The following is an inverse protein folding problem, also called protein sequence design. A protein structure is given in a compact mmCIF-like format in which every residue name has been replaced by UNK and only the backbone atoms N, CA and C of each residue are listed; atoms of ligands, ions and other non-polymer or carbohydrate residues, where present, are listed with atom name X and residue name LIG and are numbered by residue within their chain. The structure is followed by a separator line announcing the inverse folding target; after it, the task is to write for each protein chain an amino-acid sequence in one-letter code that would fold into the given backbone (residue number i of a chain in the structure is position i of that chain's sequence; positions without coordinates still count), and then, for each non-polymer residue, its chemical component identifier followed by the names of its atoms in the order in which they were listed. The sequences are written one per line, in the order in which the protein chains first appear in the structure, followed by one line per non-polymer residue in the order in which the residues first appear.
data_IF_383255272289
#
_entry.id   IF_383255272289
#
_cell.length_a   1.000
_cell.length_b   1.000
_cell.length_c   1.000
_cell.angle_alpha   90.00
_cell.angle_beta   90.00
_cell.angle_gamma   90.00
#
_symmetry.space_group_name_H-M   'P 1'
#
loop_
_entity.id
_entity.type
_entity.pdbx_description
1 polymer ?
#
# COMPACT_ATOMS: atom_id res chain seq x y z
N UNK A 1 -36.70 20.49 -59.94
CA UNK A 1 -36.30 20.08 -60.62
C UNK A 1 -34.71 19.50 -60.39
N UNK A 2 -34.78 17.93 -60.89
CA UNK A 2 -33.89 17.33 -60.21
C UNK A 2 -32.68 17.32 -60.95
N UNK A 3 -31.47 16.75 -60.51
CA UNK A 3 -30.63 16.08 -61.10
C UNK A 3 -29.46 14.83 -59.91
N UNK A 4 -30.22 13.92 -60.45
CA UNK A 4 -29.59 12.51 -60.24
C UNK A 4 -28.60 12.19 -60.50
N UNK A 5 -27.46 11.75 -60.30
CA UNK A 5 -26.81 10.90 -60.49
C UNK A 5 -26.05 9.76 -59.84
N UNK A 6 -26.26 8.10 -60.37
CA UNK A 6 -26.01 7.10 -59.83
C UNK A 6 -24.54 6.42 -59.97
N UNK A 7 -24.34 5.22 -59.44
CA UNK A 7 -23.38 4.21 -60.25
C UNK A 7 -22.42 4.54 -59.27
N UNK A 8 -21.54 3.33 -58.61
CA UNK A 8 -21.50 1.97 -58.99
C UNK A 8 -20.84 0.86 -58.15
N UNK A 9 -21.49 -0.25 -57.83
CA UNK A 9 -20.63 -1.45 -57.15
C UNK A 9 -19.37 -1.79 -57.74
N UNK A 10 -18.76 -2.39 -57.21
CA UNK A 10 -17.33 -2.90 -57.64
C UNK A 10 -17.08 -4.34 -56.65
N UNK A 11 -17.99 -5.53 -56.65
CA UNK A 11 -17.33 -6.71 -56.05
C UNK A 11 -16.27 -7.61 -57.03
N UNK A 12 -15.16 -7.57 -56.28
CA UNK A 12 -14.19 -8.82 -56.66
C UNK A 12 -14.18 -9.80 -55.89
N UNK A 13 -14.18 -10.82 -56.63
CA UNK A 13 -14.23 -12.49 -56.14
C UNK A 13 -12.85 -12.87 -56.21
N UNK A 14 -12.23 -13.29 -55.48
CA UNK A 14 -10.74 -14.28 -55.65
C UNK A 14 -11.01 -15.87 -55.06
N UNK A 15 -10.87 -16.57 -56.20
CA UNK A 15 -10.11 -18.12 -55.80
C UNK A 15 -9.57 -18.46 -55.24
N UNK A 16 -10.01 -19.58 -54.11
CA UNK A 16 -8.41 -20.02 -53.73
C UNK A 16 -7.64 -21.26 -54.55
N UNK A 17 -6.84 -21.70 -53.70
CA UNK A 17 -5.90 -22.60 -54.90
C UNK A 17 -4.91 -23.35 -52.98
N UNK A 18 -5.91 -24.52 -53.17
CA UNK A 18 -5.32 -25.38 -52.20
C UNK A 18 -3.73 -26.08 -52.76
N UNK A 19 -3.04 -26.38 -51.43
CA UNK A 19 -1.52 -26.97 -51.68
C UNK A 19 -1.53 -27.91 -50.99
N UNK A 20 -1.26 -29.28 -51.09
CA UNK A 20 -0.74 -30.17 -50.01
C UNK A 20 0.48 -30.71 -50.39
N UNK A 21 0.57 -31.22 -49.04
CA UNK A 21 1.97 -32.04 -48.76
C UNK A 21 3.16 -32.02 -48.55
N UNK A 22 4.43 -32.09 -47.28
CA UNK A 22 4.75 -33.19 -47.38
C UNK A 22 5.60 -33.21 -46.08
N UNK A 23 5.22 -34.59 -45.50
CA UNK A 23 6.14 -34.97 -44.24
C UNK A 23 7.77 -35.26 -44.31
N UNK A 24 8.45 -34.72 -43.28
CA UNK A 24 9.68 -35.43 -43.61
C UNK A 24 10.05 -35.51 -42.14
N UNK A 25 10.08 -36.77 -42.17
CA UNK A 25 10.82 -37.41 -40.64
C UNK A 25 11.88 -37.21 -40.64
N UNK A 26 13.40 -36.58 -39.39
CA UNK A 26 14.50 -36.62 -39.19
C UNK A 26 14.63 -36.41 -38.08
N UNK A 27 15.26 -37.84 -38.03
CA UNK A 27 15.75 -38.75 -37.07
C UNK A 27 17.01 -38.09 -35.88
N UNK A 28 16.89 -37.69 -34.74
CA UNK A 28 18.06 -37.39 -33.97
C UNK A 28 19.12 -38.75 -33.27
N UNK A 29 20.42 -38.13 -32.62
CA UNK A 29 21.08 -39.21 -32.78
C UNK A 29 21.14 -40.29 -31.18
N UNK A 30 21.34 -41.32 -31.20
CA UNK A 30 21.43 -41.71 -29.27
C UNK A 30 22.53 -41.04 -28.37
N UNK A 31 22.10 -41.22 -27.16
CA UNK A 31 22.78 -40.83 -26.39
C UNK A 31 23.35 -41.62 -25.07
N UNK A 32 24.41 -41.75 -24.87
CA UNK A 32 25.50 -42.88 -24.52
C UNK A 32 25.24 -42.77 -22.74
N UNK A 33 25.39 -44.33 -22.85
CA UNK A 33 25.70 -45.08 -21.82
C UNK A 33 26.60 -44.66 -21.11
N UNK A 34 26.70 -44.81 -20.06
CA UNK A 34 27.17 -44.54 -18.86
C UNK A 34 26.94 -45.60 -17.46
N UNK A 35 27.51 -46.65 -17.25
CA UNK A 35 27.22 -47.12 -16.06
C UNK A 35 28.59 -46.80 -15.01
N UNK A 36 27.71 -46.75 -13.88
CA UNK A 36 28.81 -46.80 -12.78
C UNK A 36 27.98 -47.09 -11.48
N UNK A 37 28.70 -48.01 -10.72
CA UNK A 37 28.51 -48.43 -9.39
C UNK A 37 27.88 -48.06 -8.38
N UNK A 38 26.66 -48.97 -7.97
CA UNK A 38 26.28 -48.54 -6.60
C UNK A 38 27.07 -48.55 -5.58
N UNK A 39 27.52 -48.49 -4.57
CA UNK A 39 28.22 -48.85 -3.55
C UNK A 39 27.30 -47.55 -2.38
N UNK A 40 26.67 -49.17 -1.72
CA UNK A 40 25.91 -49.23 -0.38
C UNK A 40 26.66 -49.12 0.98
N UNK A 41 26.18 -47.70 1.51
CA UNK A 41 26.43 -47.25 2.67
C UNK A 41 25.22 -47.40 3.78
N UNK A 42 25.53 -48.40 4.48
CA UNK A 42 24.44 -48.95 5.65
C UNK A 42 24.45 -47.57 6.35
N UNK A 43 22.78 -47.18 6.70
CA UNK A 43 22.42 -46.27 7.59
C UNK A 43 22.29 -47.01 8.98
N UNK A 44 22.71 -46.66 9.99
CA UNK A 44 22.71 -46.91 11.05
C UNK A 44 21.85 -46.29 12.08
N UNK A 45 20.80 -46.50 12.37
CA UNK A 45 19.78 -45.97 13.35
C UNK A 45 20.04 -46.29 14.27
N UNK A 46 19.99 -44.71 15.19
CA UNK A 46 20.18 -44.80 16.58
C UNK A 46 18.60 -44.31 17.12
N UNK A 47 18.63 -44.86 18.51
CA UNK A 47 17.46 -44.54 18.69
C UNK A 47 17.56 -43.20 19.60
N UNK A 48 16.08 -42.96 20.44
CA UNK A 48 15.87 -41.14 20.96
C UNK A 48 16.22 -41.56 21.73
N UNK A 49 16.67 -40.42 22.62
CA UNK A 49 17.09 -40.63 24.56
C UNK A 49 15.63 -40.45 24.99
N UNK A 50 15.68 -41.35 26.30
CA UNK A 50 14.97 -41.02 27.45
C UNK A 50 14.59 -40.21 27.69
N UNK A 51 13.31 -39.85 28.51
CA UNK A 51 12.82 -38.44 28.73
C UNK A 51 13.47 -38.66 30.12
N UNK A 52 13.83 -37.50 31.07
CA UNK A 52 14.06 -37.88 32.63
C UNK A 52 12.51 -37.72 33.36
N UNK A 53 12.02 -38.45 34.26
CA UNK A 53 11.51 -38.51 35.73
C UNK A 53 11.45 -37.30 36.43
N UNK A 54 10.48 -37.14 36.35
CA UNK A 54 9.29 -36.30 37.10
C UNK A 54 9.67 -36.37 38.49
N UNK A 55 10.39 -34.98 39.66
CA UNK A 55 10.51 -35.35 41.06
C UNK A 55 9.85 -34.24 41.78
N UNK A 56 8.80 -34.60 42.10
CA UNK A 56 7.80 -33.78 43.14
C UNK A 56 8.32 -32.81 43.98
N UNK A 57 7.98 -31.75 43.77
CA UNK A 57 8.23 -30.42 44.67
C UNK A 57 7.47 -30.35 46.21
N UNK A 58 7.71 -29.77 47.09
CA UNK A 58 6.73 -29.93 48.68
C UNK A 58 5.81 -28.74 48.13
N UNK A 59 4.75 -29.05 48.42
CA UNK A 59 3.89 -27.89 48.93
C UNK A 59 4.00 -26.71 49.97
N UNK A 60 3.84 -25.44 49.89
CA UNK A 60 4.27 -24.44 50.54
C UNK A 60 2.97 -24.24 51.71
N UNK A 61 2.93 -24.69 52.55
CA UNK A 61 2.64 -24.11 54.05
C UNK A 61 2.27 -22.24 54.06
N UNK A 62 0.77 -22.48 54.17
CA UNK A 62 0.00 -21.31 54.21
C UNK A 62 0.62 -20.65 55.91
N UNK A 63 0.98 -19.38 56.44
CA UNK A 63 1.14 -18.53 57.48
C UNK A 63 -0.23 -17.49 57.94
N UNK A 64 -0.52 -17.95 59.11
CA UNK A 64 -2.01 -16.87 59.80
C UNK A 64 -1.56 -15.99 59.92
N UNK A 65 -2.67 -14.90 59.75
CA UNK A 65 -2.38 -13.37 60.17
C UNK A 65 -1.98 -13.14 61.19
N UNK A 66 -1.06 -12.47 61.41
CA UNK A 66 -0.92 -11.92 63.25
C UNK A 66 -1.63 -10.09 62.48
N UNK A 67 -1.91 -9.97 63.60
CA UNK A 67 -3.10 -8.45 63.80
C UNK A 67 -1.44 -7.50 64.55
N UNK A 68 -1.77 -6.62 63.66
CA UNK A 68 -1.02 -5.59 63.51
C UNK A 68 -1.83 -3.78 63.74
N UNK A 69 -1.57 -3.32 65.14
CA UNK A 69 -2.59 -2.32 65.49
C UNK A 69 -1.67 -0.94 64.64
N UNK A 70 -3.32 -0.33 64.85
CA UNK A 70 -3.17 1.09 64.09
C UNK A 70 -2.36 2.16 64.68
N UNK A 71 -0.78 2.36 64.24
CA UNK A 71 -0.31 3.57 64.73
C UNK A 71 -0.70 4.75 63.62
N UNK A 72 -1.42 5.80 63.82
CA UNK A 72 -1.38 7.15 63.09
C UNK A 72 -0.28 7.87 62.63
N UNK A 73 0.04 7.83 61.83
CA UNK A 73 1.36 9.09 61.28
C UNK A 73 0.75 10.27 60.56
N UNK A 74 1.48 11.62 60.34
CA UNK A 74 1.14 12.34 59.81
C UNK A 74 0.83 12.46 58.29
N UNK A 75 -0.41 12.86 57.86
CA UNK A 75 -0.61 12.97 56.73
C UNK A 75 0.25 13.64 55.17
N UNK A 76 0.59 12.92 54.40
CA UNK A 76 1.96 13.71 53.50
C UNK A 76 1.14 14.00 52.55
N UNK A 77 1.36 15.48 52.13
CA UNK A 77 0.97 16.29 50.94
C UNK A 77 0.52 15.23 50.07
N UNK A 78 -0.70 15.59 49.36
CA UNK A 78 -1.21 14.82 48.20
C UNK A 78 -0.91 15.47 47.12
N UNK A 79 0.17 14.99 46.46
CA UNK A 79 0.25 15.65 45.27
C UNK A 79 -1.06 15.86 43.81
N UNK A 80 -1.51 16.89 43.42
CA UNK A 80 -2.20 17.07 42.80
C UNK A 80 -1.98 15.80 41.26
N UNK A 81 -3.51 15.19 41.47
CA UNK A 81 -3.50 14.35 40.46
C UNK A 81 -3.16 14.74 39.09
N UNK A 82 -2.67 14.46 37.77
CA UNK A 82 -2.71 15.02 36.45
C UNK A 82 -3.97 15.53 35.90
N UNK A 83 -3.64 16.80 36.07
CA UNK A 83 -4.85 17.27 35.15
C UNK A 83 -5.31 16.64 33.85
N UNK A 84 -6.26 15.76 33.72
CA UNK A 84 -6.86 15.08 32.21
C UNK A 84 -6.68 16.15 31.10
N UNK A 85 -5.79 15.85 30.25
CA UNK A 85 -5.47 16.43 29.24
C UNK A 85 -6.81 16.78 28.59
N UNK A 86 -7.72 17.68 28.10
CA UNK A 86 -8.94 18.08 27.52
C UNK A 86 -8.88 17.50 26.72
N UNK A 87 -9.40 16.40 26.37
CA UNK A 87 -9.26 15.81 24.83
C UNK A 87 -9.81 16.63 24.30
N UNK A 88 -9.06 16.32 22.81
CA UNK A 88 -9.26 16.78 21.63
C UNK A 88 -10.49 17.18 21.04
N UNK A 89 -11.55 17.90 20.90
CA UNK A 89 -12.71 17.70 20.13
C UNK A 89 -12.67 16.73 19.26
N UNK A 90 -14.23 16.11 19.49
CA UNK A 90 -14.25 14.75 18.69
C UNK A 90 -14.55 15.20 16.70
N UNK A 91 -14.06 14.79 15.84
CA UNK A 91 -14.14 15.54 14.80
C UNK A 91 -15.13 15.10 14.17
N UNK A 92 -15.54 15.48 12.88
CA UNK A 92 -16.84 14.65 12.07
C UNK A 92 -16.66 14.37 10.34
N UNK A 93 -17.02 12.86 9.82
CA UNK A 93 -16.82 13.06 8.54
C UNK A 93 -18.59 12.74 8.09
N UNK A 94 -18.48 13.24 7.14
CA UNK A 94 -19.79 13.65 6.03
C UNK A 94 -19.66 13.47 4.85
N UNK A 95 -20.07 12.35 4.00
CA UNK A 95 -20.13 12.19 3.15
C UNK A 95 -20.99 13.25 2.54
N UNK A 96 -20.56 13.84 1.12
CA UNK A 96 -21.25 15.07 0.56
C UNK A 96 -21.80 14.49 -0.35
N UNK A 97 -21.41 13.96 -1.20
CA UNK A 97 -21.54 13.01 -3.05
C UNK A 97 -20.72 12.00 -3.45
N UNK A 98 -21.22 10.80 -3.78
CA UNK A 98 -20.62 9.84 -4.60
C UNK A 98 -20.14 10.51 -6.04
N UNK A 99 -18.54 11.07 -6.34
CA UNK A 99 -18.36 11.63 -7.40
C UNK A 99 -18.07 10.39 -8.81
N UNK A 100 -17.64 9.36 -8.41
CA UNK A 100 -18.02 8.49 -9.43
C UNK A 100 -18.16 6.94 -9.18
N UNK A 101 -18.80 6.12 -9.92
CA UNK A 101 -18.91 4.42 -9.34
C UNK A 101 -18.30 3.56 -10.72
N UNK A 102 -18.10 2.38 -10.25
CA UNK A 102 -17.90 1.43 -11.33
C UNK A 102 -16.50 1.32 -12.15
N UNK A 103 -15.53 1.95 -10.84
CA UNK A 103 -14.09 1.60 -10.95
C UNK A 103 -13.24 0.50 -10.70
N UNK A 104 -12.64 -0.34 -11.08
CA UNK A 104 -12.08 -1.37 -10.66
C UNK A 104 -10.88 -1.06 -9.90
N UNK A 105 -11.69 -1.24 -8.68
CA UNK A 105 -10.38 -1.12 -7.13
C UNK A 105 -9.51 0.40 -7.55
N UNK A 106 -9.92 1.69 -7.06
CA UNK A 106 -9.29 3.13 -7.29
C UNK A 106 -8.19 2.98 -6.28
N UNK A 107 -7.16 3.15 -6.92
CA UNK A 107 -6.33 2.68 -5.90
C UNK A 107 -4.98 3.91 -5.58
N UNK A 108 -4.74 4.27 -6.94
CA UNK A 108 -3.70 5.54 -6.07
C UNK A 108 -4.66 6.86 -6.41
N UNK A 109 -4.33 8.00 -6.35
CA UNK A 109 -5.01 9.25 -6.66
C UNK A 109 -3.74 10.45 -6.39
N UNK A 110 -3.91 11.35 -7.25
CA UNK A 110 -3.06 12.27 -7.37
C UNK A 110 -3.63 13.74 -7.70
N UNK A 111 -3.51 15.00 -7.24
CA UNK A 111 -3.76 16.19 -7.88
C UNK A 111 -3.14 16.68 -8.89
N UNK A 112 -3.52 16.96 -9.58
CA UNK A 112 -2.55 17.62 -10.83
C UNK A 112 -3.04 19.64 -10.22
N UNK A 113 -2.07 20.38 -10.81
CA UNK A 113 -1.96 21.59 -10.90
C UNK A 113 -3.17 22.36 -11.55
N UNK A 114 -4.07 21.73 -12.09
CA UNK A 114 -5.52 22.67 -12.47
C UNK A 114 -6.81 22.02 -11.24
N UNK A 115 -6.15 21.42 -10.20
CA UNK A 115 -7.41 20.66 -9.27
C UNK A 115 -7.97 19.50 -9.43
N UNK A 116 -7.54 19.14 -11.01
CA UNK A 116 -8.57 17.80 -11.62
C UNK A 116 -7.63 16.80 -10.50
N UNK A 117 -7.89 15.23 -10.46
CA UNK A 117 -7.62 14.63 -9.35
C UNK A 117 -7.30 13.25 -10.65
N UNK A 118 -5.50 12.14 -10.54
CA UNK A 118 -5.92 11.46 -11.32
C UNK A 118 -6.07 10.40 -10.72
N UNK A 119 -6.62 9.10 -10.85
CA UNK A 119 -7.20 7.99 -10.09
C UNK A 119 -6.45 6.75 -11.30
N UNK A 120 -5.69 6.05 -10.26
CA UNK A 120 -5.31 4.43 -11.07
C UNK A 120 -6.32 3.59 -10.42
N UNK A 121 -6.35 2.75 -11.36
CA UNK A 121 -7.37 1.15 -11.46
C UNK A 121 -6.59 0.24 -11.71
N UNK A 122 -6.29 -0.39 -10.30
CA UNK A 122 -5.47 -1.48 -9.98
C UNK A 122 -5.74 -2.45 -11.18
N UNK A 123 -6.76 -2.98 -11.19
CA UNK A 123 -7.14 -4.58 -12.12
C UNK A 123 -7.05 -4.29 -13.07
N UNK A 124 -7.81 -3.20 -13.62
CA UNK A 124 -7.92 -2.72 -15.16
C UNK A 124 -6.49 -1.92 -15.99
N UNK A 125 -5.70 -1.51 -15.18
CA UNK A 125 -4.38 -0.57 -15.55
C UNK A 125 -4.30 0.76 -16.16
N UNK A 126 -5.89 0.65 -15.79
CA UNK A 126 -6.40 2.25 -16.26
C UNK A 126 -5.65 3.32 -15.22
N UNK A 127 -5.72 4.89 -16.03
CA UNK A 127 -5.20 5.95 -15.15
C UNK A 127 -6.38 6.68 -15.91
N UNK A 128 -7.46 7.10 -15.09
CA UNK A 128 -8.63 8.09 -15.02
C UNK A 128 -8.09 10.07 -14.20
N UNK A 129 -8.63 10.69 -15.26
CA UNK A 129 -8.73 11.96 -14.84
C UNK A 129 -10.29 12.40 -14.34
N UNK A 130 -10.40 12.56 -13.16
CA UNK A 130 -11.79 13.08 -12.40
C UNK A 130 -11.53 14.79 -12.24
N UNK A 131 -12.59 15.12 -12.94
CA UNK A 131 -13.28 16.51 -12.40
C UNK A 131 -13.89 16.24 -11.28
N UNK A 132 -13.28 17.09 -9.96
CA UNK A 132 -14.47 16.98 -8.66
C UNK A 132 -15.11 17.60 -8.41
N UNK A 133 -15.31 18.82 -9.33
CA UNK A 133 -16.17 19.84 -9.42
C UNK A 133 -17.83 19.04 -10.23
N UNK A 134 -17.45 18.87 -11.33
CA UNK A 134 -18.89 18.07 -12.75
C UNK A 134 -18.87 16.94 -12.38
N UNK A 135 -18.15 16.35 -11.06
CA UNK A 135 -18.68 14.95 -10.71
C UNK A 135 -17.83 13.73 -11.96
N UNK A 136 -17.12 14.00 -13.17
CA UNK A 136 -16.96 14.00 -14.48
C UNK A 136 -15.38 13.24 -14.51
N UNK A 137 -15.48 11.91 -15.13
CA UNK A 137 -14.43 10.71 -14.89
C UNK A 137 -14.15 10.34 -16.27
N UNK A 138 -13.30 10.99 -16.71
CA UNK A 138 -12.30 10.71 -18.45
C UNK A 138 -11.19 9.64 -18.01
N UNK A 139 -11.07 8.80 -19.00
CA UNK A 139 -10.21 8.07 -19.20
C UNK A 139 -8.76 8.59 -19.70
N UNK A 140 -8.03 7.80 -19.31
CA UNK A 140 -6.72 9.24 -19.79
C UNK A 140 -5.32 7.68 -20.74
N UNK A 141 -5.61 6.57 -20.34
CA UNK A 141 -5.14 5.65 -20.79
C UNK A 141 -4.46 4.18 -19.99
N UNK A 142 -4.07 3.34 -20.39
CA UNK A 142 -3.70 1.99 -19.57
C UNK A 142 -2.09 2.30 -19.30
N UNK A 143 -1.65 1.98 -18.28
CA UNK A 143 -0.26 1.26 -18.57
C UNK A 143 -0.07 0.14 -18.97
N UNK A 144 0.88 -0.02 -19.72
CA UNK A 144 1.41 -1.56 -20.37
C UNK A 144 2.24 -2.22 -19.72
N UNK A 145 1.96 -3.85 -19.14
CA UNK A 145 3.34 -4.47 -19.17
C UNK A 145 3.07 -4.49 -17.23
N UNK A 146 1.85 -4.04 -17.28
CA UNK A 146 0.96 -4.51 -15.79
C UNK A 146 0.44 -5.64 -15.42
N UNK A 147 0.84 -6.79 -14.60
CA UNK A 147 0.11 -7.84 -14.12
C UNK A 147 -1.01 -7.61 -13.01
N UNK A 148 -1.73 -8.28 -12.64
CA UNK A 148 -2.71 -8.13 -11.51
C UNK A 148 -2.97 -10.05 -10.91
N UNK A 149 -3.10 -9.60 -10.06
CA UNK A 149 -3.60 -11.20 -9.50
C UNK A 149 -4.46 -11.31 -8.15
N UNK A 150 -5.47 -10.66 -9.04
CA UNK A 150 -7.10 -10.27 -8.66
C UNK A 150 -7.75 -11.73 -8.21
N UNK A 151 -7.37 -12.45 -9.04
CA UNK A 151 -8.34 -13.87 -9.47
C UNK A 151 -7.67 -15.08 -8.00
N UNK A 152 -6.45 -14.44 -7.02
CA UNK A 152 -6.03 -15.35 -5.94
C UNK A 152 -6.11 -14.25 -4.75
N UNK A 153 -7.00 -13.56 -4.95
CA UNK A 153 -7.21 -12.18 -3.54
C UNK A 153 -6.36 -11.12 -3.45
N UNK A 154 -4.76 -11.33 -4.09
CA UNK A 154 -3.71 -10.81 -4.53
C UNK A 154 -4.30 -9.12 -4.50
N UNK A 155 -2.62 -8.45 -4.56
CA UNK A 155 -2.86 -7.03 -4.45
C UNK A 155 -1.28 -6.06 -5.33
N UNK A 156 -1.25 -6.78 -6.39
CA UNK A 156 -0.65 -6.77 -7.41
C UNK A 156 -1.54 -5.94 -8.67
N UNK A 157 -1.12 -4.74 -9.05
CA UNK A 157 -1.38 -4.52 -10.32
C UNK A 157 -1.32 -3.10 -10.45
N UNK A 158 -1.91 -2.06 -10.98
CA UNK A 158 -1.21 -0.39 -10.74
C UNK A 158 -2.13 0.00 -9.79
N UNK A 159 -0.85 0.16 -9.14
CA UNK A 159 -0.71 0.94 -7.33
C UNK A 159 -1.28 2.17 -7.40
N UNK A 160 0.17 2.12 -6.86
CA UNK A 160 0.22 4.51 -6.83
C UNK A 160 0.63 5.29 -7.82
N UNK A 161 -0.22 6.07 -7.92
CA UNK A 161 0.60 7.27 -8.83
C UNK A 161 1.09 8.71 -8.04
N UNK A 162 1.72 9.52 -8.76
CA UNK A 162 2.18 11.02 -8.67
C UNK A 162 2.22 11.68 -9.80
N UNK A 163 2.21 12.92 -9.36
CA UNK A 163 2.62 13.85 -10.43
C UNK A 163 4.01 14.03 -10.29
N UNK A 164 4.36 14.75 -11.27
CA UNK A 164 5.42 15.41 -11.12
C UNK A 164 5.32 17.12 -10.74
N UNK A 165 6.29 16.78 -9.65
CA UNK A 165 6.51 18.55 -9.19
C UNK A 165 6.32 19.89 -10.05
N UNK A 166 6.99 19.37 -11.41
CA UNK A 166 7.18 20.10 -12.31
C UNK A 166 5.99 19.88 -13.45
N UNK A 167 5.03 19.54 -13.46
CA UNK A 167 4.38 18.66 -14.51
C UNK A 167 3.66 19.90 -14.99
N UNK A 168 3.77 20.97 -14.80
CA UNK A 168 3.28 22.29 -15.83
C UNK A 168 4.43 22.07 -16.99
N UNK A 169 5.45 21.64 -16.91
CA UNK A 169 6.51 21.20 -17.43
C UNK A 169 6.69 20.12 -18.71
N UNK A 170 6.82 18.84 -17.33
CA UNK A 170 7.59 17.85 -18.27
C UNK A 170 6.31 17.12 -18.63
N UNK A 171 4.77 17.33 -18.18
CA UNK A 171 3.79 16.40 -18.14
C UNK A 171 3.98 15.09 -17.27
N UNK A 172 4.73 15.00 -16.67
CA UNK A 172 5.33 13.74 -16.24
C UNK A 172 4.57 12.99 -14.87
N UNK A 173 4.09 11.59 -15.07
CA UNK A 173 2.80 11.20 -14.22
C UNK A 173 3.91 9.71 -14.11
N UNK A 174 4.18 9.68 -12.81
CA UNK A 174 4.78 8.52 -11.89
C UNK A 174 3.86 7.15 -11.62
N UNK A 175 3.83 6.13 -11.89
CA UNK A 175 3.43 4.91 -11.59
C UNK A 175 4.15 3.83 -10.69
N UNK A 176 3.61 3.54 -9.62
CA UNK A 176 4.20 2.03 -9.35
C UNK A 176 3.00 0.72 -9.72
N UNK A 177 3.63 -0.38 -9.83
CA UNK A 177 3.10 -0.82 -10.44
C UNK A 177 3.78 -3.09 -10.62
N UNK A 178 2.83 -3.60 -10.77
CA UNK A 178 3.67 -4.82 -10.75
C UNK A 178 3.70 -5.43 -12.04
N UNK A 179 4.91 -6.04 -12.47
CA UNK A 179 5.09 -6.93 -13.49
C UNK A 179 4.73 -8.23 -13.01
N UNK A 180 5.14 -9.72 -14.19
CA UNK A 180 5.61 -10.55 -13.83
C UNK A 180 6.36 -11.57 -12.60
N UNK A 181 7.43 -10.14 -12.69
CA UNK A 181 8.35 -10.83 -12.15
C UNK A 181 9.41 -9.65 -10.89
N UNK A 182 8.50 -8.37 -11.23
CA UNK A 182 8.87 -7.77 -9.85
C UNK A 182 7.85 -6.71 -9.81
N UNK A 183 7.48 -5.99 -8.70
CA UNK A 183 7.20 -4.41 -8.56
C UNK A 183 8.09 -3.12 -9.60
N UNK A 184 7.56 -2.44 -9.78
CA UNK A 184 8.46 -1.10 -10.89
C UNK A 184 7.91 0.15 -10.59
N UNK A 185 9.05 1.41 -10.82
CA UNK A 185 8.49 2.23 -10.91
C UNK A 185 8.74 2.99 -12.18
N UNK A 186 7.86 3.88 -12.76
CA UNK A 186 8.05 4.12 -13.93
C UNK A 186 7.87 6.09 -14.05
N UNK A 187 8.32 6.42 -15.10
CA UNK A 187 7.69 7.56 -15.31
C UNK A 187 6.60 7.65 -16.62
N UNK A 188 5.77 8.37 -17.00
CA UNK A 188 5.03 8.25 -18.11
C UNK A 188 4.38 9.29 -18.73
N UNK A 189 4.78 9.89 -19.77
CA UNK A 189 4.94 11.24 -20.35
C UNK A 189 3.35 11.31 -20.58
N UNK A 190 2.67 12.25 -20.61
CA UNK A 190 1.12 12.17 -20.25
C UNK A 190 0.68 13.32 -21.67
N UNK A 191 0.10 13.53 -23.07
CA UNK A 191 -0.17 14.18 -23.70
C UNK A 191 -1.45 14.55 -23.40
N UNK A 192 -2.04 15.50 -23.08
CA UNK A 192 -3.59 15.98 -23.09
C UNK A 192 -4.10 16.48 -24.48
N UNK A 193 -3.21 16.66 -25.55
CA UNK A 193 -4.35 16.91 -26.67
C UNK A 193 -4.45 15.52 -27.33
N UNK A 194 -3.71 14.26 -26.83
CA UNK A 194 -4.43 12.85 -27.74
C UNK A 194 -5.82 12.95 -27.33
N UNK A 195 -6.46 12.05 -28.25
CA UNK A 195 -7.96 11.10 -27.84
C UNK A 195 -7.53 10.94 -26.36
N UNK A 196 -8.87 11.49 -26.07
CA UNK A 196 -9.25 10.37 -24.45
C UNK A 196 -8.81 9.17 -24.43
N UNK A 197 -8.32 8.71 -23.61
CA UNK A 197 -7.81 7.30 -22.93
C UNK A 197 -6.39 6.47 -24.25
N UNK A 198 -5.97 7.57 -24.88
CA UNK A 198 -5.05 7.67 -25.36
C UNK A 198 -3.40 8.68 -25.28
N UNK A 199 -3.70 9.19 -23.76
CA UNK A 199 -3.21 10.33 -23.35
C UNK A 199 -1.54 9.69 -22.85
N UNK A 200 -1.25 8.85 -22.94
CA UNK A 200 -0.27 8.07 -21.77
C UNK A 200 0.73 7.94 -22.89
N UNK A 201 1.98 7.96 -22.70
CA UNK A 201 2.81 8.08 -23.57
C UNK A 201 3.49 6.27 -22.62
N UNK A 202 4.66 5.84 -23.84
CA UNK A 202 5.53 4.98 -22.81
C UNK A 202 6.01 4.86 -21.84
N UNK A 203 6.17 4.36 -20.84
CA UNK A 203 6.56 4.05 -19.40
C UNK A 203 7.99 4.33 -19.73
N UNK A 204 9.00 5.27 -18.92
CA UNK A 204 10.19 5.09 -18.62
C UNK A 204 10.37 4.73 -17.47
N UNK A 205 10.99 3.44 -17.10
CA UNK A 205 11.09 2.67 -16.20
C UNK A 205 12.77 3.04 -15.43
N UNK A 206 12.18 3.08 -14.37
CA UNK A 206 12.89 4.31 -13.36
C UNK A 206 13.77 3.16 -12.15
N UNK A 207 12.97 2.45 -11.45
CA UNK A 207 13.38 1.19 -10.31
C UNK A 207 12.46 -0.12 -11.02
N UNK A 208 13.72 -0.91 -10.92
CA UNK A 208 13.07 -2.27 -10.38
C UNK A 208 13.75 -2.95 -10.07
N UNK A 209 13.16 -4.53 -10.05
CA UNK A 209 13.75 -5.34 -9.04
C UNK A 209 12.91 -4.73 -7.34
N UNK A 210 12.44 -4.10 -7.54
CA UNK A 210 11.08 -4.49 -6.03
C UNK A 210 10.55 -6.15 -6.14
N UNK A 211 10.83 -6.54 -4.71
CA UNK A 211 10.22 -7.70 -4.45
C UNK A 211 8.89 -7.95 -4.41
N UNK A 212 8.17 -8.74 -4.96
CA UNK A 212 6.57 -8.96 -5.66
C UNK A 212 6.04 -10.71 -5.32
N UNK A 213 5.07 -10.01 -5.01
CA UNK A 213 3.97 -11.63 -4.65
C UNK A 213 2.88 -11.24 -4.31
N UNK A 214 2.47 -12.26 -3.98
CA UNK A 214 0.68 -11.97 -3.99
C UNK A 214 0.17 -11.22 -2.89
N UNK A 215 0.57 -11.33 -2.03
CA UNK A 215 0.31 -9.99 -1.14
C UNK A 215 1.71 -9.33 -0.79
N UNK A 216 1.73 -7.86 -0.22
CA UNK A 216 2.33 -7.27 0.68
C UNK A 216 3.44 -6.51 -0.58
N UNK A 217 2.89 -5.88 -1.74
CA UNK A 217 3.58 -5.49 -2.64
C UNK A 217 4.30 -3.77 -1.79
N UNK A 218 3.27 -2.93 -1.01
CA UNK A 218 2.96 -1.81 -0.79
C UNK A 218 2.76 -1.10 -1.65
N UNK A 219 3.46 0.24 -2.34
CA UNK A 219 2.73 0.49 -3.87
C UNK A 219 2.63 2.11 -3.73
N UNK A 220 2.58 3.03 -2.83
CA UNK A 220 2.32 4.34 -1.75
C UNK A 220 2.93 5.12 -3.33
N UNK A 221 2.79 5.89 -3.84
CA UNK A 221 3.59 6.94 -4.35
C UNK A 221 3.62 8.43 -3.86
N UNK A 222 4.32 9.34 -3.43
CA UNK A 222 3.97 10.93 -3.23
C UNK A 222 5.80 11.48 -3.54
N UNK A 223 5.33 12.45 -4.23
CA UNK A 223 6.38 13.57 -4.02
C UNK A 223 6.60 14.54 -2.32
N UNK A 224 7.79 14.33 -1.81
CA UNK A 224 7.57 14.81 -0.77
C UNK A 224 7.62 16.59 -1.04
N UNK A 225 7.40 17.55 0.48
CA UNK A 225 7.60 18.87 0.52
C UNK A 225 9.34 18.88 -0.06
N UNK A 226 10.08 18.27 0.31
CA UNK A 226 11.21 18.45 -0.35
C UNK A 226 11.72 17.64 -1.96
N UNK A 227 10.89 17.90 -2.83
CA UNK A 227 10.22 17.77 -3.76
C UNK A 227 11.13 16.57 -4.47
N UNK A 228 11.21 15.68 -3.50
CA UNK A 228 11.92 14.51 -3.88
C UNK A 228 10.80 13.18 -3.89
N UNK A 229 10.74 11.85 -4.96
CA UNK A 229 9.97 10.45 -5.12
C UNK A 229 9.94 9.69 -3.67
N UNK A 230 8.85 9.75 -3.14
CA UNK A 230 8.87 8.59 -2.03
C UNK A 230 8.30 7.12 -2.65
N UNK A 231 8.41 6.01 -2.38
CA UNK A 231 7.78 5.03 -2.56
C UNK A 231 7.93 3.97 -1.61
N UNK A 232 6.70 3.34 -1.44
CA UNK A 232 6.34 2.50 -0.15
C UNK A 232 6.44 1.12 -0.60
N UNK A 233 7.09 -0.01 -0.20
CA UNK A 233 7.19 -1.86 -0.57
C UNK A 233 6.88 -2.29 0.36
N UNK A 234 6.36 -3.39 0.32
CA UNK A 234 6.40 -4.38 1.28
C UNK A 234 7.29 -5.44 0.71
N UNK A 235 7.21 -6.52 2.17
CA UNK A 235 8.52 -7.19 2.16
C UNK A 235 8.50 -8.43 0.95
N UNK A 236 6.70 -8.64 0.29
CA UNK A 236 6.35 -9.84 -0.47
C UNK A 236 6.22 -11.11 0.30
N UNK A 237 5.79 -11.07 1.51
CA UNK A 237 5.82 -12.02 2.33
C UNK A 237 7.51 -13.18 2.48
N UNK A 238 7.91 -11.91 2.27
CA UNK A 238 9.44 -12.93 3.02
C UNK A 238 9.89 -11.69 3.78
N UNK A 239 9.82 -11.83 5.55
CA UNK A 239 9.70 -11.26 6.41
C UNK A 239 11.29 -10.71 6.38
N UNK A 240 12.40 -11.92 5.84
CA UNK A 240 14.02 -11.44 6.50
C UNK A 240 14.12 -10.39 5.76
N UNK A 241 13.50 -9.50 4.47
CA UNK A 241 13.72 -8.47 3.48
C UNK A 241 13.96 -7.27 4.23
N UNK A 242 12.57 -7.45 5.32
CA UNK A 242 12.35 -5.68 5.56
C UNK A 242 13.58 -5.44 6.13
N UNK A 243 14.61 -6.54 7.07
CA UNK A 243 15.57 -5.81 7.50
C UNK A 243 16.80 -6.19 6.80
N UNK A 244 16.82 -6.26 5.62
CA UNK A 244 17.84 -6.50 4.42
C UNK A 244 17.93 -4.74 3.76
N UNK A 245 18.72 -4.37 4.30
CA UNK A 245 19.10 -2.97 3.49
C UNK A 245 19.85 -2.95 2.16
N UNK A 246 20.03 -4.21 1.42
CA UNK A 246 20.37 -4.58 0.11
C UNK A 246 19.09 -4.76 -0.72
N UNK A 247 18.04 -5.20 0.02
CA UNK A 247 16.63 -5.36 -0.68
C UNK A 247 15.60 -4.15 -0.57
N UNK A 248 15.07 -3.86 -1.75
CA UNK A 248 14.26 -2.89 -1.84
C UNK A 248 12.91 -3.43 -1.19
N UNK A 249 12.35 -4.91 -0.67
CA UNK A 249 11.58 -5.30 0.02
C UNK A 249 11.33 -4.34 1.39
N UNK A 250 10.18 -4.17 1.67
CA UNK A 250 9.70 -4.03 3.20
C UNK A 250 11.03 -2.66 3.57
N UNK A 251 10.56 -1.48 2.68
CA UNK A 251 10.65 -0.28 2.98
C UNK A 251 10.63 0.88 2.24
N UNK A 252 10.36 2.15 3.30
CA UNK A 252 9.79 3.30 2.11
C UNK A 252 11.73 3.76 1.85
N UNK A 253 11.20 4.35 0.42
CA UNK A 253 12.46 4.29 -0.78
C UNK A 253 12.02 5.99 -0.77
N UNK A 254 13.26 6.57 -1.07
CA UNK A 254 13.17 7.82 -1.50
C UNK A 254 14.12 8.29 -2.36
N UNK A 255 13.73 8.83 -3.52
CA UNK A 255 14.24 8.98 -5.01
C UNK A 255 14.32 10.27 -5.78
N UNK A 256 15.63 10.63 -6.51
CA UNK A 256 15.14 12.00 -7.08
C UNK A 256 14.09 11.42 -8.56
N UNK A 257 13.63 12.74 -9.57
CA UNK A 257 12.45 12.26 -10.53
C UNK A 257 13.69 11.08 -11.30
N UNK A 258 14.44 10.87 -11.45
CA UNK A 258 15.26 10.38 -12.58
C UNK A 258 15.48 8.68 -11.96
N UNK A 259 14.69 8.48 -10.44
CA UNK A 259 14.98 7.05 -10.01
C UNK A 259 16.67 6.74 -9.27
N UNK A 260 16.87 7.66 -8.79
CA UNK A 260 18.19 7.76 -8.34
C UNK A 260 18.23 7.58 -6.91
N UNK A 261 19.11 7.31 -5.93
CA UNK A 261 18.92 7.89 -4.63
C UNK A 261 19.14 9.18 -4.67
N UNK A 262 18.29 9.79 -3.68
CA UNK A 262 18.25 11.18 -3.29
C UNK A 262 19.59 11.96 -2.53
N UNK A 263 20.14 12.47 -2.54
CA UNK A 263 20.85 13.60 -1.43
C UNK A 263 20.66 13.37 -0.25
N UNK A 264 21.57 12.65 0.70
CA UNK A 264 20.68 12.69 1.90
C UNK A 264 19.99 11.54 2.96
N UNK A 265 20.03 10.36 1.84
CA UNK A 265 19.42 9.03 2.09
C UNK A 265 20.54 8.57 2.96
N UNK A 266 20.41 7.71 4.23
CA UNK A 266 20.78 7.52 5.07
C UNK A 266 22.14 6.26 4.65
N UNK A 267 21.73 5.73 3.93
CA UNK A 267 22.35 4.61 3.52
C UNK A 267 23.28 4.71 2.01
N UNK A 268 22.84 5.85 1.43
CA UNK A 268 23.82 6.35 0.13
C UNK A 268 22.89 5.62 -1.04
N UNK A 269 21.45 4.62 -0.70
CA UNK A 269 20.82 4.14 -1.62
C UNK A 269 19.74 4.47 -1.74
N UNK A 270 18.23 3.76 -2.46
CA UNK A 270 17.40 4.50 -2.46
C UNK A 270 16.57 4.24 -0.67
N UNK A 271 17.25 3.26 -0.17
CA UNK A 271 16.38 3.17 1.41
C UNK A 271 16.12 4.27 2.00
N UNK A 272 14.95 4.84 2.92
CA UNK A 272 14.93 6.27 3.39
C UNK A 272 14.67 5.38 4.80
N UNK A 273 13.98 4.19 5.13
CA UNK A 273 13.78 3.87 6.39
C UNK A 273 13.57 2.12 6.15
N UNK A 274 13.42 1.18 7.24
CA UNK A 274 13.53 -0.06 7.29
C UNK A 274 12.76 -0.99 8.00
N UNK A 275 12.83 -2.04 7.89
CA UNK A 275 11.38 -2.74 9.02
C UNK A 275 10.42 -2.84 8.71
N UNK A 276 10.22 -2.77 7.44
CA UNK A 276 8.11 -2.67 7.19
C UNK A 276 7.96 -3.91 6.95
N UNK A 277 6.11 -4.49 6.98
CA UNK A 277 6.09 -4.99 6.96
C UNK A 277 5.21 -4.98 4.90
N UNK A 278 4.44 -4.01 5.24
CA UNK A 278 3.46 -3.82 3.91
C UNK A 278 2.69 -2.36 4.27
N UNK A 279 3.50 -1.33 4.05
CA UNK A 279 2.84 0.19 3.99
C UNK A 279 2.38 0.38 2.47
N UNK A 280 1.24 1.15 2.87
CA UNK A 280 0.09 1.40 1.88
C UNK A 280 -0.30 2.86 2.16
N UNK A 281 -0.08 3.63 2.98
CA UNK A 281 -0.36 5.02 2.63
C UNK A 281 0.95 5.91 3.44
N UNK A 282 0.94 7.30 2.85
CA UNK A 282 2.19 8.23 3.41
C UNK A 282 1.59 9.64 3.09
N UNK A 283 2.23 10.48 4.28
CA UNK A 283 1.95 11.71 4.26
C UNK A 283 2.14 12.53 4.67
N UNK A 284 2.58 14.07 4.44
CA UNK A 284 3.46 14.86 5.42
C UNK A 284 2.76 15.83 6.46
N UNK A 285 2.59 16.24 7.36
CA UNK A 285 1.94 17.00 8.24
C UNK A 285 2.69 18.64 7.81
N UNK A 286 1.93 19.60 8.18
CA UNK A 286 2.46 20.91 8.29
C UNK A 286 3.75 21.04 8.66
N UNK A 287 4.38 20.38 9.78
CA UNK A 287 5.55 20.27 10.40
C UNK A 287 6.56 20.16 8.98
N UNK A 288 5.84 18.97 7.69
CA UNK A 288 7.15 17.93 7.21
C UNK A 288 7.69 16.59 7.65
N UNK A 289 6.72 16.43 8.38
CA UNK A 289 7.22 15.37 9.22
C UNK A 289 6.32 14.14 8.64
N UNK A 290 7.10 13.32 7.82
CA UNK A 290 6.58 11.85 7.87
C UNK A 290 5.96 10.54 8.05
N UNK A 291 4.19 10.84 7.70
CA UNK A 291 3.51 9.66 8.26
C UNK A 291 3.67 8.55 7.45
N UNK A 292 3.27 7.33 7.78
CA UNK A 292 2.89 6.40 6.97
C UNK A 292 1.99 5.20 7.94
N UNK A 293 0.82 4.80 7.26
CA UNK A 293 0.04 3.61 7.23
C UNK A 293 0.48 2.27 7.45
N UNK A 294 0.38 1.04 8.40
CA UNK A 294 1.20 -0.10 7.83
C UNK A 294 0.28 -1.24 8.26
N UNK A 295 0.52 -2.51 7.56
CA UNK A 295 -0.32 -3.64 7.79
C UNK A 295 0.62 -4.14 8.76
N UNK A 296 0.11 -4.90 9.55
CA UNK A 296 0.70 -5.82 10.41
C UNK A 296 0.39 -7.44 9.98
N UNK A 297 0.42 -8.26 10.96
CA UNK A 297 0.57 -9.74 10.73
C UNK A 297 -0.92 -9.94 11.44
N UNK A 298 -0.82 -10.73 12.57
CA UNK A 298 -1.34 -10.69 13.69
C UNK A 298 -1.89 -10.12 14.70
N UNK A 299 -1.05 -9.22 14.93
CA UNK A 299 -1.18 -8.44 15.85
C UNK A 299 -1.82 -6.73 15.58
N UNK A 300 -0.99 -6.20 15.07
CA UNK A 300 -1.16 -4.56 15.01
C UNK A 300 -0.73 -4.19 14.10
N UNK A 301 -1.60 -3.26 13.50
CA UNK A 301 -1.58 -2.42 12.27
C UNK A 301 -1.39 -1.08 12.74
N UNK A 302 -0.74 -0.38 12.36
CA UNK A 302 0.31 0.84 12.85
C UNK A 302 -0.21 2.11 11.71
N UNK A 303 0.48 3.09 12.49
CA UNK A 303 0.31 4.70 11.99
C UNK A 303 1.85 5.07 13.00
N UNK A 304 3.01 4.70 11.83
CA UNK A 304 3.79 5.35 11.95
C UNK A 304 4.17 6.61 11.86
N UNK A 305 5.28 7.78 12.51
CA UNK A 305 6.09 8.66 12.09
C UNK A 305 7.72 8.00 11.81
N UNK A 306 7.33 8.78 10.44
CA UNK A 306 8.51 7.98 9.87
C UNK A 306 9.88 8.74 9.80
N UNK A 307 10.93 8.22 10.13
CA UNK A 307 12.58 8.99 10.71
C UNK A 307 13.20 8.43 9.38
N UNK A 308 14.36 9.13 8.75
CA UNK A 308 15.60 8.73 7.83
C UNK A 308 16.42 7.81 8.92
N UNK A 309 17.01 6.89 8.11
CA UNK A 309 17.47 5.55 8.37
C UNK A 309 17.33 4.84 10.13
N UNK A 310 15.85 4.76 10.08
CA UNK A 310 15.41 4.15 11.24
C UNK A 310 14.68 2.86 10.64
N UNK A 311 14.65 1.50 12.13
CA UNK A 311 14.32 0.45 12.13
C UNK A 311 12.87 0.48 12.47
N UNK A 312 12.23 0.00 12.14
CA UNK A 312 10.42 0.13 12.40
C UNK A 312 9.90 -1.48 12.93
N UNK A 313 11.31 -2.53 12.85
CA UNK A 313 11.40 -3.86 13.63
C UNK A 313 10.97 -5.16 12.82
N UNK A 314 9.62 -4.69 11.74
CA UNK A 314 9.34 -6.34 11.43
C UNK A 314 10.60 -7.07 10.55
N UNK A 315 10.42 -8.48 10.89
CA UNK A 315 9.54 -8.85 11.50
C UNK A 315 9.94 -9.37 13.21
N UNK A 316 10.89 -8.43 14.06
CA UNK A 316 11.18 -9.02 14.86
C UNK A 316 10.10 -8.29 16.13
N UNK A 317 9.59 -7.43 15.58
CA UNK A 317 8.46 -6.72 16.54
C UNK A 317 7.18 -6.30 15.87
N UNK A 318 6.13 -6.18 16.10
CA UNK A 318 4.87 -5.70 15.66
C UNK A 318 4.59 -4.80 16.74
N UNK A 319 3.91 -3.85 16.14
CA UNK A 319 3.31 -2.51 17.08
C UNK A 319 4.44 -2.29 18.15
N UNK A 320 4.08 -1.70 19.55
CA UNK A 320 4.63 -0.98 20.63
C UNK A 320 5.58 -2.00 21.00
N UNK A 321 6.59 -1.58 20.85
CA UNK A 321 7.87 -1.94 21.34
C UNK A 321 9.03 -0.79 22.22
N UNK A 322 9.29 -1.71 22.96
CA UNK A 322 10.55 -0.89 24.27
C UNK A 322 12.49 -1.80 23.38
N UNK A 323 12.03 -2.27 22.13
CA UNK A 323 13.62 -3.16 22.04
C UNK A 323 14.27 -1.87 21.22
N UNK A 324 15.68 -2.25 21.95
CA UNK A 324 16.75 -1.19 21.24
C UNK A 324 16.79 -0.87 19.82
N UNK A 325 16.84 0.22 19.25
CA UNK A 325 17.13 0.37 17.86
C UNK A 325 16.10 0.58 16.88
N UNK A 326 14.72 0.11 17.70
CA UNK A 326 13.65 -0.18 16.57
C UNK A 326 12.69 1.22 17.13
N UNK A 327 12.39 0.94 16.23
CA UNK A 327 10.89 2.38 16.43
C UNK A 327 9.60 2.02 16.16
N UNK A 328 8.70 2.38 17.43
CA UNK A 328 7.40 1.80 17.29
C UNK A 328 6.62 2.61 17.03
N UNK A 329 5.04 2.35 17.02
CA UNK A 329 4.78 3.42 16.29
C UNK A 329 3.63 4.00 16.92
N UNK A 330 2.62 5.86 16.56
CA UNK A 330 2.60 6.07 17.04
C UNK A 330 1.13 5.85 17.75
N UNK A 331 0.62 5.22 16.81
CA UNK A 331 -1.28 4.57 17.15
C UNK A 331 -1.10 3.40 16.56
N UNK A 332 -1.96 2.29 17.05
CA UNK A 332 -2.25 1.10 16.78
C UNK A 332 -3.56 0.26 16.82
N UNK A 333 -4.01 -0.77 16.07
CA UNK A 333 -5.04 -1.57 16.13
C UNK A 333 -5.37 -2.60 15.90
N UNK A 334 -5.92 -3.44 16.18
CA UNK A 334 -6.22 -5.08 16.27
C UNK A 334 -6.66 -5.48 14.33
N UNK A 335 -5.69 -6.17 13.85
CA UNK A 335 -6.22 -5.96 12.42
C UNK A 335 -7.32 -6.27 11.70
N UNK A 336 -8.48 -7.02 12.57
CA UNK A 336 -9.89 -6.87 12.53
C UNK A 336 -10.58 -5.51 12.07
N UNK A 337 -9.90 -4.56 13.30
CA UNK A 337 -10.73 -3.02 13.42
C UNK A 337 -9.41 -1.91 11.87
N UNK A 338 -8.73 -2.20 11.14
CA UNK A 338 -7.71 -1.72 10.33
C UNK A 338 -7.82 -2.71 9.08
N UNK A 339 -6.64 -2.80 8.80
CA UNK A 339 -6.20 -3.22 7.88
C UNK A 339 -5.57 -2.05 6.44
N UNK A 340 -4.78 -1.26 7.32
CA UNK A 340 -4.74 0.21 6.98
C UNK A 340 -4.23 0.55 5.50
N UNK A 341 -5.08 1.76 4.58
CA UNK A 341 -4.30 1.67 3.25
C UNK A 341 -3.61 3.38 3.58
N UNK A 342 -4.40 4.04 2.31
CA UNK A 342 -4.08 5.72 2.15
C UNK A 342 -4.60 6.32 3.14
N UNK A 343 -3.50 7.48 3.27
CA UNK A 343 -3.47 8.29 4.46
C UNK A 343 -3.48 9.77 4.02
N UNK A 344 -4.23 10.46 4.57
CA UNK A 344 -4.10 11.99 4.29
C UNK A 344 -4.24 13.14 5.37
N UNK A 345 -3.49 14.36 5.31
CA UNK A 345 -3.81 15.25 6.27
C UNK A 345 -4.83 16.08 6.42
N UNK A 346 -5.80 16.39 7.34
CA UNK A 346 -6.40 17.37 7.05
C UNK A 346 -6.62 17.86 8.24
N UNK A 347 -7.30 19.46 9.02
CA UNK A 347 -7.48 19.70 9.80
C UNK A 347 -6.92 19.05 11.25
N UNK A 348 -5.64 19.14 11.09
CA UNK A 348 -4.53 18.51 11.99
C UNK A 348 -4.44 17.20 12.45
N UNK A 349 -5.15 16.27 11.35
CA UNK A 349 -5.29 15.34 11.48
C UNK A 349 -4.92 14.02 10.77
N UNK A 350 -4.15 12.78 11.00
CA UNK A 350 -4.24 11.48 9.74
C UNK A 350 -5.38 11.29 9.65
N UNK A 351 -6.03 11.09 8.31
CA UNK A 351 -7.08 10.43 8.18
C UNK A 351 -6.62 9.15 7.15
N UNK A 352 -7.24 7.87 8.23
CA UNK A 352 -6.51 7.22 7.61
C UNK A 352 -7.89 5.99 6.78
N UNK A 353 -7.50 5.37 6.14
CA UNK A 353 -8.83 4.27 5.38
C UNK A 353 -8.48 2.99 5.58
N UNK A 354 -9.56 2.41 6.19
CA UNK A 354 -9.51 1.25 7.11
C UNK A 354 -10.08 -0.22 5.87
N UNK A 355 -9.27 -1.18 5.32
CA UNK A 355 -10.15 -1.85 4.53
C UNK A 355 -10.93 -3.51 5.26
N UNK A 356 -10.59 -3.86 6.01
CA UNK A 356 -11.00 -4.51 6.58
C UNK A 356 -12.03 -4.14 7.72
N UNK A 357 -11.10 -2.94 8.46
CA UNK A 357 -12.55 -2.62 9.45
C UNK A 357 -13.45 -1.69 9.01
N UNK A 358 -13.59 -1.35 7.46
CA UNK A 358 -14.18 -0.97 6.63
C UNK A 358 -15.09 0.69 7.01
N UNK A 359 -13.72 1.57 7.99
CA UNK A 359 -14.00 2.89 8.56
C UNK A 359 -12.65 3.74 7.81
N UNK A 360 -13.20 4.90 8.20
CA UNK A 360 -11.97 6.24 8.16
C UNK A 360 -11.81 6.78 9.43
N UNK A 361 -10.57 6.44 9.56
CA UNK A 361 -9.71 6.77 11.17
C UNK A 361 -9.77 7.91 10.97
N UNK A 362 -9.84 9.36 11.92
CA UNK A 362 -9.09 10.20 12.23
C UNK A 362 -8.01 10.19 13.86
N UNK A 363 -6.69 10.52 13.14
CA UNK A 363 -5.92 10.29 14.30
C UNK A 363 -5.24 11.87 14.85
N UNK A 364 -5.88 12.75 15.21
CA UNK A 364 -5.69 14.08 15.54
C UNK A 364 -3.89 14.09 15.99
N UNK A 365 -3.38 15.08 15.39
CA UNK A 365 -1.93 15.08 15.74
C UNK A 365 -1.95 16.39 16.91
N UNK A 366 -0.90 16.08 17.47
CA UNK A 366 -0.74 17.00 18.92
C UNK A 366 0.40 17.88 18.47
N UNK A 367 1.02 18.24 17.24
CA UNK A 367 2.05 18.88 16.83
C UNK A 367 3.26 18.56 16.69
N UNK A 368 3.55 17.67 18.44
CA UNK A 368 4.83 17.25 18.34
C UNK A 368 5.49 16.00 18.03
N UNK A 369 4.60 15.48 16.87
CA UNK A 369 4.73 13.99 16.13
C UNK A 369 4.32 13.00 16.96
N UNK A 370 3.36 13.28 17.85
CA UNK A 370 2.38 11.88 18.59
C UNK A 370 1.11 12.72 17.99
N UNK A 371 -0.04 11.37 18.41
CA UNK A 371 -1.49 11.32 18.33
C UNK A 371 -2.51 11.13 19.41
N UNK A 372 -3.20 11.77 19.38
CA UNK A 372 -4.52 11.42 20.56
C UNK A 372 -5.44 10.56 19.98
N UNK A 373 -6.18 10.40 20.87
CA UNK A 373 -6.94 9.11 20.67
C UNK A 373 -7.60 8.94 19.27
N UNK A 374 -7.30 7.51 18.39
CA UNK A 374 -8.08 7.87 17.39
C UNK A 374 -9.79 7.80 17.51
N UNK A 375 -10.39 7.92 16.44
CA UNK A 375 -11.87 8.17 16.02
C UNK A 375 -12.20 7.88 15.28
N UNK A 376 -13.31 6.99 14.57
CA UNK A 376 -13.86 6.42 13.68
C UNK A 376 -14.87 6.71 12.82
N UNK A 377 -15.14 6.76 12.01
CA UNK A 377 -15.99 7.24 11.08
C UNK A 377 -16.95 6.68 9.62
N UNK A 378 -17.98 6.43 9.20
CA UNK A 378 -18.38 5.86 8.01
C UNK A 378 -18.26 4.23 8.34
N UNK A 379 -18.36 3.71 9.57
CA UNK A 379 -17.83 2.22 10.08
C UNK A 379 -19.18 1.43 9.36
N UNK A 380 -18.71 0.67 8.25
CA UNK A 380 -19.55 0.01 7.97
C UNK A 380 -20.63 0.28 6.43
N UNK A 381 -20.39 1.55 6.25
CA UNK A 381 -21.20 1.87 5.55
C UNK A 381 -21.04 1.76 3.73
N UNK A 382 -19.75 1.46 3.61
CA UNK A 382 -18.95 1.73 2.24
C UNK A 382 -18.37 0.86 2.05
N UNK A 383 -18.20 -0.22 2.84
CA UNK A 383 -17.83 -1.75 2.87
C UNK A 383 -15.94 -0.79 2.98
N UNK A 384 -15.11 -1.82 2.49
CA UNK A 384 -13.79 -1.89 2.20
C UNK A 384 -12.86 -0.12 1.76
N UNK A 385 -12.75 0.62 2.43
CA UNK A 385 -11.94 1.98 2.28
C UNK A 385 -10.57 1.98 1.83
N UNK A 386 -10.07 2.28 0.80
CA UNK A 386 -8.90 1.97 0.33
C UNK A 386 -7.96 3.44 0.44
N UNK A 387 -7.97 4.44 -0.84
CA UNK A 387 -6.87 5.90 -0.35
C UNK A 387 -8.20 7.15 0.00
N UNK A 388 -7.10 7.84 0.54
CA UNK A 388 -7.55 9.28 1.03
C UNK A 388 -6.54 10.31 0.09
N UNK A 389 -7.53 11.69 -0.21
CA UNK A 389 -6.85 12.45 -0.21
C UNK A 389 -7.42 13.72 -0.24
N UNK A 390 -6.53 14.33 0.69
CA UNK A 390 -6.94 15.84 0.78
C UNK A 390 -6.98 16.79 -0.57
N UNK A 391 -8.35 17.39 -0.97
CA UNK A 391 -8.56 18.29 -2.01
C UNK A 391 -8.89 20.04 -2.05
N UNK A 392 -9.02 19.81 -0.28
CA UNK A 392 -9.89 20.97 0.21
C UNK A 392 -8.68 20.98 1.69
N UNK A 393 -9.19 21.99 2.43
CA UNK A 393 -8.39 22.22 3.82
C UNK A 393 -9.22 21.43 4.92
N UNK A 394 -10.87 20.79 4.29
CA UNK A 394 -11.79 20.47 5.41
C UNK A 394 -12.60 19.26 4.03
N UNK A 395 -11.47 18.57 3.37
CA UNK A 395 -12.49 17.89 2.24
C UNK A 395 -11.44 16.80 0.99
N UNK A 396 -11.82 15.44 1.80
CA UNK A 396 -11.35 14.80 1.21
C UNK A 396 -11.96 13.71 0.10
N UNK A 397 -11.16 12.96 -0.60
CA UNK A 397 -11.57 12.05 -1.52
C UNK A 397 -11.17 10.60 -0.68
N UNK A 398 -12.39 9.94 -0.68
CA UNK A 398 -12.26 8.22 -0.17
C UNK A 398 -12.34 7.57 -1.37
N UNK A 399 -11.77 6.44 -1.79
CA UNK A 399 -12.14 5.18 -2.71
C UNK A 399 -12.72 4.00 -1.76
N UNK A 400 -13.47 3.49 -2.08
CA UNK A 400 -13.67 2.17 -1.84
C UNK A 400 -12.50 1.35 -2.58
N UNK A 401 -13.03 -0.18 -2.03
CA UNK A 401 -12.22 -1.41 -2.32
C UNK A 401 -12.76 -2.79 -2.08
N UNK A 402 -13.87 -2.64 -2.59
CA UNK A 402 -14.89 -4.01 -2.41
C UNK A 402 -14.95 -4.98 -3.67
N UNK A 403 -14.14 -4.12 -4.78
CA UNK A 403 -14.28 -5.03 -6.17
C UNK A 403 -12.43 -6.26 -5.86
N UNK A 404 -12.16 -5.96 -4.41
CA UNK A 404 -10.38 -6.37 -4.61
C UNK A 404 -10.57 -8.32 -4.51
N UNK A 405 -11.55 -9.03 -4.34
CA UNK A 405 -12.07 -10.38 -4.28
C UNK A 405 -11.91 -10.23 -2.64
N UNK A 406 -12.26 -9.68 -1.57
CA UNK A 406 -11.92 -10.17 -0.63
C UNK A 406 -13.84 -9.89 0.07
N UNK A 407 -14.53 -9.43 -0.53
CA UNK A 407 -16.10 -9.49 0.04
C UNK A 407 -16.78 -9.45 -1.57
N UNK A 408 -18.29 -9.73 -2.24
CA UNK A 408 -19.08 -9.27 -2.43
C UNK A 408 -19.25 -8.04 -2.84
N UNK A 409 -18.75 -7.30 -3.90
CA UNK A 409 -19.39 -5.90 -4.34
C UNK A 409 -20.84 -5.64 -4.30
N UNK A 410 -21.23 -4.72 -3.76
CA UNK A 410 -22.38 -3.62 -4.18
C UNK A 410 -22.68 -3.57 -5.45
N UNK A 411 -23.56 -2.86 -6.26
CA UNK A 411 -24.13 -2.23 -7.32
C UNK A 411 -23.68 -0.75 -6.99
N UNK A 412 -22.62 -0.74 -7.97
CA UNK A 412 -22.43 1.08 -7.90
C UNK A 412 -20.70 0.79 -7.57
N UNK A 413 -20.48 -0.63 -6.87
CA UNK A 413 -18.61 -0.49 -6.74
C UNK A 413 -17.51 -0.55 -7.81
N UNK A 414 -16.73 0.06 -7.57
CA UNK A 414 -15.75 1.07 -6.30
C UNK A 414 -16.23 2.46 -6.97
N UNK A 415 -16.44 2.94 -5.45
CA UNK A 415 -16.93 4.47 -5.33
C UNK A 415 -15.80 5.00 -5.19
N UNK A 416 -15.92 6.53 -5.56
CA UNK A 416 -15.11 7.73 -5.38
C UNK A 416 -15.91 8.49 -4.51
N UNK A 417 -15.86 9.08 -3.22
CA UNK A 417 -16.75 9.24 -2.55
C UNK A 417 -16.09 11.24 -1.68
N UNK A 418 -16.96 12.05 -2.20
CA UNK A 418 -16.58 13.46 -1.38
C UNK A 418 -16.71 13.28 -0.14
N UNK A 419 -15.89 13.49 0.86
CA UNK A 419 -16.11 13.79 2.48
C UNK A 419 -15.62 15.08 2.58
N UNK A 420 -16.62 15.77 3.91
CA UNK A 420 -16.27 16.68 4.41
C UNK A 420 -15.79 16.57 5.74
N UNK A 421 -14.55 16.81 6.19
CA UNK A 421 -13.92 16.89 7.67
C UNK A 421 -14.18 17.75 8.92
N UNK A 422 -13.60 17.10 9.84
CA UNK A 422 -13.83 18.58 11.05
C UNK A 422 -12.24 17.94 12.19
#
# INVERSE_FOLDING_TARGET
MPHTTRTALAAATVLGLAGLSTTACSSGPPAPTGTTAATTRAVTTSAPPSSPTTSSAPSPTTPTPSSVTTSSGPATPTSPAPTSRAGRATGSATVVRTLATGIDVPWGLARLPDGTVLVSARDSFRIYRLDVAASHLTRVGTVPGVVSNVAQQGEAGLLGIAVSPTFAHDRLVYAYYSTAGDNRIAAIPWDPTAPAGRQLGTPRVLVTGIPHNVHHNGGRLAFGPDGYLYATTGEAQQPALAQDKGSLGGKILRMTTAGRPAPGNPFGTLVWSYGHRNVQGIAWDAAGRLWASEFGDHSEDELNLIRPGRNYGWPQTEGRTSSAGVTGPVAQWGPPEDSPSGIAIAQGSVWMAALRGQRLWRNPLDGTGTAAAPQDFLVGRYGRLRSVLAVGPDTLLVTTSNRDGRQSPEAGDDRILLVRVT
#
